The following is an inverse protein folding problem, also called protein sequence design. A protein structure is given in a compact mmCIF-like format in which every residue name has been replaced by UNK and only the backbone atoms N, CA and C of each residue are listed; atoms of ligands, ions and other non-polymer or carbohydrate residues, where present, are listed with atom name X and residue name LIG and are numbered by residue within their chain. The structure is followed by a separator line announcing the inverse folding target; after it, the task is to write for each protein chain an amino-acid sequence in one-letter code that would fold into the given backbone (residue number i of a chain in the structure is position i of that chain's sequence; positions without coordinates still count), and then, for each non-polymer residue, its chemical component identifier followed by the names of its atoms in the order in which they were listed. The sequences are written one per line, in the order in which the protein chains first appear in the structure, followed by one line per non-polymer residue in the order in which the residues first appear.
data_IF_445335742397
#
_entry.id   IF_445335742397
#
_cell.length_a   1.000
_cell.length_b   1.000
_cell.length_c   1.000
_cell.angle_alpha   90.00
_cell.angle_beta   90.00
_cell.angle_gamma   90.00
#
_symmetry.space_group_name_H-M   'P 1'
#
loop_
_entity.id
_entity.type
_entity.pdbx_description
1 polymer ?
#
# COMPACT_ATOMS: atom_id res chain seq x y z
N UNK A 1 7.21 -9.48 -12.72
CA UNK A 1 7.04 -9.81 -11.17
C UNK A 1 5.16 -10.51 -11.29
N UNK A 2 4.84 -11.90 -11.12
CA UNK A 2 3.50 -12.17 -11.38
C UNK A 2 2.06 -11.39 -10.14
N UNK A 3 1.10 -11.72 -10.59
CA UNK A 3 0.16 -11.00 -9.48
C UNK A 3 0.46 -12.16 -8.31
N UNK A 4 0.35 -12.83 -8.40
CA UNK A 4 0.41 -14.08 -7.57
C UNK A 4 2.23 -14.00 -6.61
N UNK A 5 3.17 -13.55 -6.81
CA UNK A 5 4.18 -13.53 -6.06
C UNK A 5 3.92 -11.69 -5.10
N UNK A 6 3.13 -10.99 -5.80
CA UNK A 6 2.69 -10.07 -5.24
C UNK A 6 1.87 -10.13 -3.94
N UNK A 7 0.93 -10.65 -4.40
CA UNK A 7 -0.11 -11.11 -3.36
C UNK A 7 0.84 -11.99 -1.85
N UNK A 8 1.42 -12.52 -2.34
CA UNK A 8 2.28 -13.24 -1.43
C UNK A 8 3.18 -12.14 -0.79
N UNK A 9 3.94 -11.15 -1.03
CA UNK A 9 4.97 -10.39 -0.80
C UNK A 9 3.32 -9.79 0.56
N UNK A 10 2.31 -8.65 -0.26
CA UNK A 10 1.36 -8.15 0.14
C UNK A 10 1.03 -8.54 1.68
N UNK A 11 0.58 -10.21 1.50
CA UNK A 11 -0.44 -11.04 2.78
C UNK A 11 1.35 -11.05 4.07
N UNK A 12 2.93 -11.43 3.38
CA UNK A 12 3.53 -11.64 4.06
C UNK A 12 3.97 -10.35 5.36
N UNK A 13 3.82 -9.03 4.52
CA UNK A 13 3.98 -7.97 5.10
C UNK A 13 2.91 -7.49 6.22
N UNK A 14 1.69 -7.55 5.77
CA UNK A 14 0.62 -7.29 6.20
C UNK A 14 0.67 -7.75 7.50
N UNK A 15 0.52 -9.30 7.14
CA UNK A 15 0.65 -10.30 8.38
C UNK A 15 1.83 -9.85 9.15
N UNK A 16 3.14 -9.77 8.81
CA UNK A 16 4.29 -9.39 9.95
C UNK A 16 4.02 -8.29 10.70
N UNK A 17 3.26 -7.12 9.98
CA UNK A 17 2.96 -5.77 10.77
C UNK A 17 1.97 -5.97 12.21
N UNK A 18 1.05 -6.65 11.47
CA UNK A 18 -0.42 -7.20 12.09
C UNK A 18 0.18 -7.34 13.57
N UNK A 19 1.34 -8.96 13.42
CA UNK A 19 1.69 -9.96 14.53
C UNK A 19 2.67 -8.94 15.54
N UNK A 20 3.53 -7.77 14.71
CA UNK A 20 4.34 -6.54 15.04
C UNK A 20 3.51 -5.60 16.12
N UNK A 21 2.29 -5.34 15.73
CA UNK A 21 1.42 -4.73 16.35
C UNK A 21 0.76 -5.07 17.77
N UNK A 22 0.87 -6.49 17.68
CA UNK A 22 -0.09 -7.64 18.71
C UNK A 22 1.01 -7.59 19.86
N UNK A 23 2.33 -7.91 19.36
CA UNK A 23 3.90 -7.88 20.06
C UNK A 23 3.57 -6.42 21.13
N UNK A 24 3.69 -5.63 20.42
CA UNK A 24 4.12 -4.16 20.63
C UNK A 24 2.86 -3.36 22.05
N UNK A 25 1.57 -3.88 21.81
CA UNK A 25 0.04 -3.73 22.50
C UNK A 25 0.55 -5.27 23.78
N UNK A 26 1.16 -5.80 23.99
CA UNK A 26 0.95 -6.56 24.86
C UNK A 26 -0.84 -7.84 24.74
N UNK A 27 -0.65 -7.87 23.33
CA UNK A 27 -2.13 -8.59 22.90
C UNK A 27 -2.03 -10.30 23.02
N UNK A 28 -2.75 -10.24 23.64
CA UNK A 28 -2.49 -11.66 24.16
C UNK A 28 -3.64 -12.93 23.28
N UNK A 29 -4.75 -12.29 22.67
CA UNK A 29 -5.71 -12.97 21.73
C UNK A 29 -5.59 -12.72 20.58
N UNK A 30 -5.69 -13.55 19.59
CA UNK A 30 -5.89 -13.25 18.23
C UNK A 30 -7.00 -13.57 17.63
N UNK A 31 -8.03 -12.94 17.29
CA UNK A 31 -9.49 -13.36 16.80
C UNK A 31 -8.69 -14.08 15.10
N UNK A 32 -9.43 -14.92 14.88
CA UNK A 32 -9.32 -15.52 13.35
C UNK A 32 -10.15 -14.81 12.11
N UNK A 33 -10.95 -13.53 12.73
CA UNK A 33 -11.86 -12.40 12.35
C UNK A 33 -10.95 -11.60 11.68
N UNK A 34 -9.61 -11.14 13.12
CA UNK A 34 -8.73 -10.18 12.82
C UNK A 34 -7.75 -10.29 11.72
N UNK A 35 -7.23 -11.53 11.80
CA UNK A 35 -5.92 -12.73 10.67
C UNK A 35 -7.30 -12.22 8.91
N UNK A 36 -8.46 -12.65 9.36
CA UNK A 36 -8.61 -12.94 8.25
C UNK A 36 -8.90 -11.42 7.51
N UNK A 37 -9.41 -10.41 8.34
CA UNK A 37 -9.53 -9.30 7.91
C UNK A 37 -8.18 -8.82 7.47
N UNK A 38 -6.88 -8.85 8.17
CA UNK A 38 -5.81 -8.44 7.58
C UNK A 38 -5.05 -9.02 5.89
N UNK A 39 -5.58 -10.40 5.74
CA UNK A 39 -5.44 -11.04 4.98
C UNK A 39 -6.27 -10.44 3.81
N UNK A 40 -7.65 -10.60 4.08
CA UNK A 40 -8.43 -9.69 2.62
C UNK A 40 -7.91 -8.54 2.31
N UNK A 41 -7.66 -7.40 2.92
CA UNK A 41 -6.99 -6.46 2.82
C UNK A 41 -6.06 -5.99 2.04
N UNK A 42 -4.87 -7.30 2.61
CA UNK A 42 -3.66 -7.24 2.32
C UNK A 42 -3.61 -7.71 0.36
N UNK A 43 -4.41 -9.19 0.23
CA UNK A 43 -4.68 -9.14 -1.41
C UNK A 43 -5.35 -8.12 -2.31
N UNK A 44 -6.39 -7.41 -1.51
CA UNK A 44 -6.66 -6.13 -2.07
C UNK A 44 -6.29 -5.46 -2.50
N UNK A 45 -5.23 -4.74 -1.41
CA UNK A 45 -3.79 -3.81 -1.64
C UNK A 45 -3.27 -4.69 -2.96
N UNK A 46 -2.87 -5.58 -2.72
CA UNK A 46 -2.01 -6.23 -4.27
C UNK A 46 -2.14 -6.29 -5.56
N UNK A 47 -3.87 -6.56 -5.65
CA UNK A 47 -4.71 -6.66 -6.92
C UNK A 47 -4.52 -5.21 -7.12
N UNK A 48 -5.31 -4.12 -6.71
CA UNK A 48 -5.33 -2.71 -7.02
C UNK A 48 -4.36 -1.94 -6.85
N UNK A 49 -2.92 -2.18 -6.75
CA UNK A 49 -1.58 -1.84 -6.93
C UNK A 49 -1.53 -2.23 -8.40
N UNK A 50 -2.31 -3.12 -9.04
CA UNK A 50 -1.97 -3.34 -10.77
C UNK A 50 -2.02 -1.82 -11.43
N UNK A 51 -2.97 -1.15 -10.51
CA UNK A 51 -3.64 0.01 -11.60
C UNK A 51 -2.26 1.32 -11.80
N UNK A 52 -1.04 0.51 -10.83
CA UNK A 52 0.39 1.70 -11.33
C UNK A 52 0.96 1.39 -12.35
N UNK A 53 0.26 -0.18 -13.06
CA UNK A 53 1.37 -0.69 -14.20
C UNK A 53 0.76 -0.10 -15.23
N UNK A 54 -0.22 0.79 -15.08
CA UNK A 54 -1.32 1.28 -16.53
C UNK A 54 -0.61 2.46 -17.10
N UNK A 55 0.25 2.56 -18.10
CA UNK A 55 1.13 3.43 -18.61
C UNK A 55 0.21 4.47 -19.33
N UNK A 56 -1.13 4.75 -19.44
CA UNK A 56 -2.12 5.87 -19.33
C UNK A 56 -2.50 6.73 -18.41
N UNK A 57 -1.85 6.14 -17.35
CA UNK A 57 -2.14 7.11 -16.26
C UNK A 57 -1.16 7.77 -15.60
N UNK A 58 -1.05 8.75 -15.30
CA UNK A 58 0.00 9.51 -14.43
C UNK A 58 -0.45 8.68 -12.54
N UNK A 59 0.61 8.92 -12.68
CA UNK A 59 1.05 8.22 -11.18
C UNK A 59 0.21 8.89 -9.95
N UNK A 60 -0.14 10.34 -10.07
CA UNK A 60 -1.25 10.81 -8.95
C UNK A 60 -2.65 10.43 -9.29
N UNK A 61 -3.04 10.06 -10.47
CA UNK A 61 -4.24 9.52 -10.79
C UNK A 61 -4.73 8.20 -10.06
N UNK A 62 -3.50 7.32 -10.60
CA UNK A 62 -3.38 6.01 -10.14
C UNK A 62 -3.46 6.00 -8.03
N UNK A 63 -2.67 6.94 -8.10
CA UNK A 63 -2.84 6.91 -6.01
C UNK A 63 -3.89 7.48 -6.22
N UNK A 64 -4.69 8.64 -6.30
CA UNK A 64 -6.47 8.47 -6.10
C UNK A 64 -7.20 7.70 -5.92
N UNK A 65 -7.16 7.14 -7.41
CA UNK A 65 -7.81 6.25 -7.62
C UNK A 65 -7.67 4.67 -6.68
N UNK A 66 -6.60 4.51 -5.90
CA UNK A 66 -5.90 3.15 -5.36
C UNK A 66 -6.56 3.30 -3.65
N UNK A 67 -6.39 4.95 -3.35
CA UNK A 67 -6.90 5.26 -1.97
C UNK A 67 -8.19 5.51 -1.96
N UNK A 68 -9.22 5.73 -3.16
CA UNK A 68 -10.61 5.88 -3.14
C UNK A 68 -10.99 4.11 -2.98
N UNK A 69 -10.41 3.33 -3.57
CA UNK A 69 -10.86 1.96 -3.89
C UNK A 69 -10.61 1.16 -2.13
N UNK A 70 -9.21 1.51 -1.63
CA UNK A 70 -9.21 0.75 -0.43
C UNK A 70 -10.01 1.42 0.76
N UNK A 71 -10.20 2.87 0.51
CA UNK A 71 -11.29 3.29 1.54
C UNK A 71 -12.89 2.52 1.44
N UNK A 72 -13.41 2.40 0.37
CA UNK A 72 -14.40 1.62 -0.05
C UNK A 72 -14.00 0.23 0.44
N UNK A 73 -13.11 -0.21 0.41
CA UNK A 73 -12.74 -1.80 0.57
C UNK A 73 -13.31 -1.98 2.00
N UNK A 74 -12.46 -0.78 2.57
CA UNK A 74 -12.32 -0.94 4.50
C UNK A 74 -13.36 -0.40 4.74
N UNK A 75 -14.24 0.61 4.62
CA UNK A 75 -15.24 0.60 5.17
C UNK A 75 -16.48 -0.38 4.94
N UNK A 76 -16.45 -1.47 3.14
CA UNK A 76 -17.69 -2.10 3.61
C UNK A 76 -17.05 -3.62 4.61
N UNK A 77 -15.80 -3.80 4.19
CA UNK A 77 -15.03 -4.87 5.22
C UNK A 77 -15.58 -4.92 6.91
N UNK A 78 -14.98 -2.86 7.31
CA UNK A 78 -15.72 -3.05 8.37
C UNK A 78 -17.22 -2.97 8.82
N UNK A 79 -17.76 -2.81 8.05
CA UNK A 79 -19.51 -2.71 8.07
C UNK A 79 -20.03 -4.65 8.17
N UNK A 80 -19.07 -5.56 7.38
CA UNK A 80 -19.32 -6.71 7.39
C UNK A 80 -19.32 -7.83 8.44
N UNK A 81 -17.75 -7.00 9.42
CA UNK A 81 -17.43 -7.72 10.60
C UNK A 81 -17.48 -6.81 11.81
N UNK A 82 -18.99 -5.84 11.68
CA UNK A 82 -19.29 -5.33 12.70
C UNK A 82 -17.83 -4.63 13.48
N UNK A 83 -17.61 -4.12 13.06
CA UNK A 83 -16.35 -3.23 13.60
C UNK A 83 -16.92 -1.96 14.41
N UNK A 84 -16.91 -1.93 15.76
CA UNK A 84 -17.36 -0.67 16.24
C UNK A 84 -15.96 0.43 16.43
N UNK A 85 -15.63 1.10 15.25
CA UNK A 85 -14.65 2.14 15.42
C UNK A 85 -14.96 3.24 14.98
N UNK A 86 -13.99 4.35 15.28
CA UNK A 86 -14.81 5.57 14.87
C UNK A 86 -14.23 6.04 12.98
N UNK A 87 -14.85 5.78 11.96
CA UNK A 87 -14.51 5.70 11.08
C UNK A 87 -13.55 7.00 10.65
N UNK A 88 -14.17 8.23 10.71
CA UNK A 88 -13.02 9.57 10.73
C UNK A 88 -11.64 9.28 11.51
N UNK A 89 -11.17 8.23 12.40
CA UNK A 89 -10.67 8.13 12.66
C UNK A 89 -9.57 7.21 11.97
N UNK A 90 -9.95 6.23 11.37
CA UNK A 90 -9.70 5.33 9.84
C UNK A 90 -9.34 6.31 9.04
N UNK A 91 -10.36 6.68 8.43
CA UNK A 91 -9.76 7.67 7.01
C UNK A 91 -8.84 8.55 7.33
N UNK A 92 -8.45 9.84 8.57
CA UNK A 92 -7.49 10.43 8.53
C UNK A 92 -6.35 9.44 8.85
N UNK A 93 -5.97 8.07 9.49
CA UNK A 93 -5.04 7.70 9.46
C UNK A 93 -4.32 7.13 8.20
N UNK A 94 -5.45 6.55 7.49
CA UNK A 94 -5.22 5.90 5.63
C UNK A 94 -4.91 7.03 5.04
N UNK A 95 -5.09 8.04 5.56
CA UNK A 95 -5.04 9.47 4.53
C UNK A 95 -3.18 9.74 5.00
N UNK A 96 -2.69 10.11 6.44
CA UNK A 96 -1.59 10.06 6.64
C UNK A 96 -0.26 8.89 5.92
N UNK A 97 -0.99 7.29 5.66
CA UNK A 97 0.18 6.58 5.59
C UNK A 97 0.30 6.92 3.69
N UNK A 98 -1.15 7.27 2.77
CA UNK A 98 -0.74 7.94 2.05
C UNK A 98 0.06 9.03 1.70
N UNK A 99 -0.36 10.23 2.18
CA UNK A 99 0.50 11.55 2.32
C UNK A 99 2.52 10.85 2.54
N UNK A 100 2.57 9.93 3.47
CA UNK A 100 4.10 9.55 3.82
C UNK A 100 4.27 8.93 2.19
N UNK A 101 3.49 7.70 1.48
CA UNK A 101 3.86 7.37 0.45
C UNK A 101 4.19 7.84 -0.39
N UNK A 102 3.24 8.67 -0.80
CA UNK A 102 3.50 9.98 -1.63
C UNK A 102 4.84 10.78 -1.77
N UNK A 103 5.14 11.44 -0.35
CA UNK A 103 6.51 11.95 -0.15
C UNK A 103 7.46 10.65 -0.51
N UNK A 104 7.91 9.96 -0.26
CA UNK A 104 8.55 8.60 -0.52
C UNK A 104 8.69 8.47 -1.83
N UNK A 105 7.57 7.98 -2.40
CA UNK A 105 7.76 8.28 -3.98
C UNK A 105 8.53 8.99 -4.71
N UNK A 106 7.80 10.42 -4.35
CA UNK A 106 8.30 11.66 -5.05
C UNK A 106 9.25 11.72 -4.91
N UNK A 107 10.39 11.14 -4.26
CA UNK A 107 12.07 11.35 -3.21
C UNK A 107 12.40 10.44 -4.90
N UNK A 108 11.91 8.96 -4.28
CA UNK A 108 12.37 8.08 -5.33
C UNK A 108 12.78 8.14 -6.30
N UNK A 109 11.36 8.64 -7.06
CA UNK A 109 11.43 9.50 -8.43
C UNK A 109 12.32 10.14 -8.58
N UNK A 110 12.58 11.71 -8.07
CA UNK A 110 13.37 12.38 -8.16
C UNK A 110 15.18 11.82 -8.25
N UNK A 111 15.21 11.00 -7.27
CA UNK A 111 16.24 9.93 -7.39
C UNK A 111 17.29 9.12 -8.43
N UNK A 112 15.99 8.49 -8.99
CA UNK A 112 15.85 7.74 -10.17
C UNK A 112 16.06 8.22 -11.85
N UNK A 113 15.39 9.75 -12.07
CA UNK A 113 15.41 10.81 -13.02
C UNK A 113 17.10 11.43 -13.04
N UNK A 114 17.40 11.49 -11.35
CA UNK A 114 19.27 12.01 -11.25
C UNK A 114 19.85 11.01 -11.78
N UNK A 115 19.72 9.88 -11.61
CA UNK A 115 20.81 8.69 -11.97
C UNK A 115 19.73 7.95 -13.45
N UNK A 116 19.20 8.37 -13.91
CA UNK A 116 18.89 8.00 -15.42
C UNK A 116 19.88 9.19 -16.38
N UNK A 117 19.76 10.63 -15.76
CA UNK A 117 20.54 11.47 -16.17
C UNK A 117 22.11 11.15 -16.75
N UNK A 118 22.59 10.77 -15.26
CA UNK A 118 24.16 10.61 -15.44
C UNK A 118 24.45 9.57 -15.90
N UNK A 119 23.15 8.43 -16.03
CA UNK A 119 23.65 7.48 -17.19
C UNK A 119 23.73 7.57 -18.70
N UNK A 120 23.10 8.46 -18.80
CA UNK A 120 22.61 9.15 -20.45
C UNK A 120 23.78 10.22 -20.41
N UNK A 121 24.57 10.94 -19.72
CA UNK A 121 25.97 11.95 -19.61
C UNK A 121 26.97 10.74 -19.87
N UNK A 122 27.08 9.55 -19.33
CA UNK A 122 27.89 8.56 -19.27
C UNK A 122 28.07 8.07 -20.65
N UNK A 123 26.68 7.56 -21.43
CA UNK A 123 26.72 7.38 -22.82
C UNK A 123 27.19 8.00 -23.90
N UNK A 124 26.76 9.20 -23.61
CA UNK A 124 26.85 10.19 -24.38
C UNK A 124 28.37 10.96 -24.73
N UNK A 125 29.37 10.33 -23.36
CA UNK A 125 30.99 11.19 -23.44
C UNK A 125 31.15 9.88 -23.96
N UNK A 126 31.04 8.51 -24.10
CA UNK A 126 31.84 7.99 -24.61
C UNK A 126 32.58 7.67 -26.04
N UNK A 127 33.62 8.17 -25.61
CA UNK A 127 34.11 8.37 -27.55
C UNK A 127 34.01 7.35 -28.63
#
# INVERSE_FOLDING_TARGET
MSILQRCFKALGIGSFVYLLILFINDGVVVYTSGVIYVFAISIFIALTSYIFNIDSLNFITCLVIHYILVNIFVIVANYTMHFTGNYIHLFFSIFIIYVVSFIVTTIQTRLTVKQLNNLLDQVHHKP
#
